data_IF_992731605383
#
_entry.id   IF_992731605383
#
_cell.length_a   1.000
_cell.length_b   1.000
_cell.length_c   1.000
_cell.angle_alpha   90.00
_cell.angle_beta   90.00
_cell.angle_gamma   90.00
#
_symmetry.space_group_name_H-M   'P 1'
#
loop_
_entity.id
_entity.type
_entity.pdbx_description
1 polymer ?
#
# COMPACT_ATOMS: atom_id res chain seq x y z
N UNK A 1 19.60 1.19 -46.42
CA UNK A 1 20.04 1.91 -45.76
C UNK A 1 19.83 2.70 -46.58
N UNK A 2 19.11 3.57 -45.87
CA UNK A 2 18.26 4.99 -46.45
C UNK A 2 18.52 5.93 -45.51
N UNK A 3 19.26 7.01 -45.35
CA UNK A 3 20.07 7.49 -44.54
C UNK A 3 18.94 9.03 -44.54
N UNK A 4 18.32 9.33 -43.45
CA UNK A 4 17.67 10.64 -43.26
C UNK A 4 18.18 11.51 -42.72
N UNK A 5 18.30 12.53 -43.37
CA UNK A 5 18.89 13.80 -42.36
C UNK A 5 18.25 14.74 -41.46
N UNK A 6 19.21 15.14 -40.71
CA UNK A 6 18.37 15.45 -39.30
C UNK A 6 18.26 17.41 -39.83
N UNK A 7 17.83 17.35 -41.38
CA UNK A 7 17.37 19.01 -41.60
C UNK A 7 15.68 18.30 -42.04
N UNK A 8 14.96 17.24 -42.02
CA UNK A 8 13.53 16.98 -42.86
C UNK A 8 12.88 16.58 -41.61
N UNK A 9 13.25 16.84 -40.35
CA UNK A 9 12.68 16.69 -38.72
C UNK A 9 11.95 17.88 -38.38
N UNK A 10 12.69 19.02 -38.76
CA UNK A 10 12.15 20.49 -38.40
C UNK A 10 10.92 21.25 -39.36
N UNK A 11 10.63 20.69 -40.50
CA UNK A 11 9.58 21.02 -41.35
C UNK A 11 8.18 20.97 -40.87
N UNK A 12 7.85 19.48 -40.50
CA UNK A 12 6.66 19.54 -40.13
C UNK A 12 5.92 19.62 -39.01
N UNK A 13 6.57 20.40 -38.03
CA UNK A 13 5.66 21.26 -37.07
C UNK A 13 5.18 22.29 -36.92
N UNK A 14 4.42 23.00 -37.97
CA UNK A 14 3.86 24.37 -38.60
C UNK A 14 2.57 24.38 -39.08
N UNK A 15 1.19 23.42 -38.66
CA UNK A 15 0.20 24.02 -38.69
C UNK A 15 -0.89 23.25 -37.37
N UNK A 16 -0.93 24.22 -37.06
CA UNK A 16 -2.11 23.88 -36.20
C UNK A 16 -2.06 24.13 -35.41
N UNK A 17 -2.10 26.15 -35.30
CA UNK A 17 -2.85 26.56 -34.44
C UNK A 17 -3.88 27.50 -35.31
N UNK A 18 -4.99 27.72 -34.45
CA UNK A 18 -5.64 28.69 -34.53
C UNK A 18 -7.30 28.09 -34.16
N UNK A 19 -7.90 28.09 -32.96
CA UNK A 19 -9.22 27.96 -32.64
C UNK A 19 -9.46 27.23 -30.95
N UNK A 20 -8.58 28.19 -30.62
CA UNK A 20 -9.58 28.12 -29.19
C UNK A 20 -9.41 29.24 -28.76
N UNK A 21 -11.29 29.33 -28.17
CA UNK A 21 -11.47 30.84 -27.88
C UNK A 21 -10.96 30.62 -26.32
N UNK A 22 -10.40 31.80 -25.91
CA UNK A 22 -10.24 32.35 -24.51
C UNK A 22 -11.54 32.18 -23.49
N UNK A 23 -11.73 31.43 -22.95
CA UNK A 23 -12.63 31.49 -21.71
C UNK A 23 -11.83 31.39 -20.65
N UNK A 24 -11.51 32.28 -19.49
CA UNK A 24 -11.44 32.65 -18.60
C UNK A 24 -11.83 32.12 -17.70
N UNK A 25 -11.82 30.91 -16.86
CA UNK A 25 -12.25 30.05 -15.98
C UNK A 25 -11.61 30.56 -14.73
N UNK A 26 -12.28 31.91 -14.31
CA UNK A 26 -11.89 32.35 -13.25
C UNK A 26 -12.13 31.01 -11.95
N UNK A 27 -10.72 30.73 -11.60
CA UNK A 27 -10.79 30.13 -10.22
C UNK A 27 -11.06 31.37 -8.89
N UNK A 28 -12.47 30.76 -8.93
CA UNK A 28 -13.11 31.68 -6.82
C UNK A 28 -12.38 31.27 -5.94
N UNK A 29 -12.26 32.28 -5.12
CA UNK A 29 -11.71 32.28 -3.87
C UNK A 29 -12.03 30.43 -3.38
N UNK A 30 -11.10 29.43 -2.95
CA UNK A 30 -11.58 28.22 -2.15
C UNK A 30 -11.94 28.64 -0.94
N UNK A 31 -12.98 28.28 -0.50
CA UNK A 31 -13.91 28.46 1.08
C UNK A 31 -12.79 28.51 2.14
N UNK A 32 -12.38 29.45 3.29
CA UNK A 32 -11.98 28.92 3.83
C UNK A 32 -12.09 27.47 4.96
N UNK A 33 -13.12 26.92 5.16
CA UNK A 33 -13.06 26.16 5.76
C UNK A 33 -12.51 24.84 5.14
N UNK A 34 -12.40 24.57 3.56
CA UNK A 34 -11.51 24.01 3.50
C UNK A 34 -9.75 24.12 3.09
N UNK A 35 -9.17 25.05 3.65
CA UNK A 35 -7.71 25.04 3.59
C UNK A 35 -7.31 24.71 5.41
N UNK A 36 -8.14 23.72 6.17
CA UNK A 36 -7.98 23.85 7.59
C UNK A 36 -8.16 21.60 7.50
N UNK A 37 -8.17 21.07 6.45
CA UNK A 37 -8.53 19.67 6.02
C UNK A 37 -7.35 19.08 5.40
N UNK A 38 -6.26 20.20 4.78
CA UNK A 38 -5.68 19.90 3.98
C UNK A 38 -3.95 19.44 3.98
N UNK A 39 -3.30 19.92 5.34
CA UNK A 39 -2.50 20.58 5.57
C UNK A 39 -1.47 18.65 5.75
N UNK A 40 -1.06 18.13 4.52
CA UNK A 40 -0.44 16.94 4.42
C UNK A 40 1.40 17.47 5.28
N UNK A 41 1.36 16.28 5.91
CA UNK A 41 2.62 16.65 6.87
C UNK A 41 4.10 16.80 6.14
N UNK A 42 4.54 17.84 6.26
CA UNK A 42 5.74 17.82 5.26
C UNK A 42 6.56 17.40 6.18
N UNK A 43 7.54 16.49 5.71
CA UNK A 43 8.39 15.60 6.49
C UNK A 43 10.33 15.64 6.34
N UNK A 44 10.04 16.36 4.78
CA UNK A 44 11.47 17.38 4.98
C UNK A 44 11.22 18.25 3.55
N UNK A 45 12.15 18.81 3.13
CA UNK A 45 11.32 19.97 2.19
C UNK A 45 11.57 18.90 0.81
N UNK A 46 9.97 19.03 0.28
CA UNK A 46 9.39 18.57 -0.54
C UNK A 46 9.00 17.29 -0.56
N UNK A 47 8.96 16.80 0.09
CA UNK A 47 8.84 15.26 1.02
C UNK A 47 7.39 15.34 1.68
N UNK A 48 6.75 14.74 1.35
CA UNK A 48 5.32 14.61 1.98
C UNK A 48 4.84 13.68 2.64
N UNK A 49 3.96 13.41 3.87
CA UNK A 49 3.33 12.49 4.13
C UNK A 49 1.87 12.31 4.62
N UNK A 50 0.66 11.43 4.34
CA UNK A 50 -0.77 11.82 4.25
C UNK A 50 -0.77 10.36 5.32
N UNK A 51 -1.29 10.02 6.62
CA UNK A 51 -2.01 9.48 7.14
C UNK A 51 -2.96 9.14 6.48
N UNK A 52 -3.40 8.01 6.05
CA UNK A 52 -4.57 7.27 5.97
C UNK A 52 -5.66 6.88 6.79
N UNK A 53 -6.84 6.55 7.01
CA UNK A 53 -7.46 6.33 7.89
C UNK A 53 -7.99 4.84 7.55
N UNK A 54 -7.74 3.33 8.62
CA UNK A 54 -8.44 2.25 7.76
C UNK A 54 -9.84 2.32 8.62
N UNK A 55 -10.58 2.77 7.51
CA UNK A 55 -12.42 2.63 7.75
C UNK A 55 -12.87 2.49 5.82
N UNK A 56 -13.78 1.62 6.54
CA UNK A 56 -14.65 1.44 5.04
C UNK A 56 -15.15 2.65 4.31
N UNK A 57 -15.18 4.10 5.18
CA UNK A 57 -15.99 5.47 4.92
C UNK A 57 -14.76 6.29 4.70
N UNK A 58 -13.37 6.26 4.32
CA UNK A 58 -12.22 6.97 4.67
C UNK A 58 -12.03 6.88 3.23
N UNK A 59 -11.64 8.18 2.60
CA UNK A 59 -11.62 8.43 0.82
C UNK A 59 -9.74 8.23 1.17
N UNK A 60 -9.16 7.97 1.76
CA UNK A 60 -7.64 7.56 1.92
C UNK A 60 -7.65 6.46 2.75
N UNK A 61 -7.52 5.11 2.76
CA UNK A 61 -7.81 4.14 3.38
C UNK A 61 -6.02 3.67 3.89
N UNK A 62 -5.16 3.93 3.00
CA UNK A 62 -3.50 3.56 3.08
C UNK A 62 -3.07 5.37 3.28
N UNK A 63 -1.72 4.89 3.80
CA UNK A 63 -0.72 6.00 4.14
C UNK A 63 -0.17 6.22 2.43
N UNK A 64 -0.33 7.63 1.94
CA UNK A 64 0.15 8.17 1.22
C UNK A 64 1.93 8.91 1.31
N UNK A 65 2.65 9.27 0.24
CA UNK A 65 4.04 9.76 0.05
C UNK A 65 3.73 10.35 -1.46
N UNK A 66 4.61 11.56 -1.48
CA UNK A 66 4.49 12.29 -2.52
C UNK A 66 6.05 13.15 -2.27
N UNK A 67 6.76 13.22 -3.39
CA UNK A 67 8.10 13.70 -3.49
C UNK A 67 7.70 14.55 -4.61
N UNK A 68 8.11 16.55 -4.39
CA UNK A 68 7.95 17.50 -5.47
C UNK A 68 9.69 17.38 -6.48
N UNK A 69 9.89 17.02 -7.34
CA UNK A 69 11.05 17.01 -7.74
C UNK A 69 10.95 18.62 -8.45
N UNK A 70 12.22 18.90 -9.15
CA UNK A 70 11.96 20.17 -9.73
C UNK A 70 10.86 20.21 -10.53
N UNK A 71 10.74 19.41 -11.68
CA UNK A 71 9.76 19.20 -12.89
C UNK A 71 8.63 18.41 -12.95
N UNK A 72 8.66 17.58 -11.88
CA UNK A 72 7.08 16.77 -11.96
C UNK A 72 7.25 16.65 -10.31
N UNK A 73 6.10 15.80 -10.25
CA UNK A 73 6.09 14.92 -9.04
C UNK A 73 5.27 13.02 -8.94
N UNK A 74 6.15 12.84 -8.24
CA UNK A 74 5.78 11.34 -8.08
C UNK A 74 5.28 11.12 -6.57
N UNK A 75 4.46 10.33 -6.72
CA UNK A 75 3.71 9.82 -5.86
C UNK A 75 3.40 8.49 -5.12
N UNK A 76 3.44 7.84 -3.84
CA UNK A 76 3.92 7.05 -3.63
C UNK A 76 2.39 6.23 -3.07
N UNK A 77 2.04 5.01 -3.39
CA UNK A 77 0.88 4.65 -3.49
C UNK A 77 -0.24 5.44 -4.16
N UNK A 78 -1.23 4.67 -4.78
CA UNK A 78 -2.52 5.23 -5.45
C UNK A 78 -3.61 5.14 -4.49
N UNK A 79 -3.79 4.42 -3.38
CA UNK A 79 -4.88 4.36 -2.75
C UNK A 79 -5.94 3.80 -3.69
N UNK A 80 -7.03 3.52 -3.14
CA UNK A 80 -8.19 3.88 -3.83
C UNK A 80 -8.71 4.98 -4.63
N UNK A 81 -9.50 5.06 -5.69
CA UNK A 81 -9.96 6.25 -6.53
C UNK A 81 -10.28 7.07 -6.20
N UNK A 82 -11.06 6.97 -4.78
CA UNK A 82 -11.39 8.18 -3.88
C UNK A 82 -10.27 9.18 -3.43
N UNK A 83 -9.50 8.24 -2.42
CA UNK A 83 -7.84 8.16 -2.35
C UNK A 83 -7.28 8.88 -3.18
N UNK A 84 -7.04 8.25 -3.59
CA UNK A 84 -6.00 8.96 -5.29
C UNK A 84 -6.71 10.81 -5.64
N UNK A 85 -8.20 11.05 -5.70
CA UNK A 85 -8.59 12.15 -5.99
C UNK A 85 -8.09 13.07 -4.53
N UNK A 86 -8.48 12.80 -3.72
CA UNK A 86 -7.83 13.48 -2.24
C UNK A 86 -6.34 13.81 -2.61
N UNK A 87 -5.58 12.94 -2.75
CA UNK A 87 -3.76 12.91 -2.78
C UNK A 87 -3.64 14.13 -4.07
N UNK A 88 -4.14 13.92 -4.74
CA UNK A 88 -4.00 14.85 -6.11
C UNK A 88 -4.83 15.84 -5.77
N UNK A 89 -5.46 16.43 -5.10
CA UNK A 89 -6.11 17.81 -4.80
C UNK A 89 -5.07 18.37 -3.71
N UNK A 90 -4.93 17.56 -2.96
CA UNK A 90 -3.22 17.73 -1.70
C UNK A 90 -2.11 18.03 -2.57
N UNK A 91 -1.80 17.58 -3.26
CA UNK A 91 -0.98 17.79 -4.39
C UNK A 91 -0.71 19.35 -5.02
N UNK A 92 -2.17 19.25 -5.54
CA UNK A 92 -2.57 20.58 -6.65
C UNK A 92 -2.43 22.20 -5.50
N UNK A 93 -2.52 21.68 -4.43
CA UNK A 93 -2.38 22.63 -3.66
C UNK A 93 -1.31 22.99 -3.05
N UNK A 94 -0.74 22.78 -2.91
CA UNK A 94 0.97 23.01 -3.26
C UNK A 94 1.71 23.37 -4.37
N UNK A 95 1.51 22.73 -5.45
CA UNK A 95 2.29 23.12 -7.19
C UNK A 95 1.73 22.21 -8.02
N UNK A 96 1.93 22.89 -9.44
CA UNK A 96 1.26 23.14 -10.40
C UNK A 96 2.32 21.88 -11.24
N UNK A 97 3.20 21.39 -10.74
CA UNK A 97 4.06 20.54 -11.49
C UNK A 97 3.22 19.32 -11.92
N UNK A 98 3.50 18.62 -12.78
CA UNK A 98 2.63 17.28 -13.48
C UNK A 98 3.15 16.48 -12.35
N UNK A 99 1.84 15.42 -11.76
CA UNK A 99 2.20 14.14 -11.62
C UNK A 99 2.81 13.43 -12.51
N UNK A 100 4.24 12.77 -12.52
CA UNK A 100 4.52 11.71 -13.73
C UNK A 100 4.51 10.53 -13.59
N UNK A 101 4.48 10.24 -12.34
CA UNK A 101 4.91 8.70 -11.93
C UNK A 101 3.71 8.35 -10.54
N UNK A 102 3.21 7.39 -10.65
CA UNK A 102 2.36 7.20 -8.80
C UNK A 102 3.65 5.48 -9.15
N UNK A 103 3.79 5.07 -7.88
CA UNK A 103 4.45 4.31 -7.42
C UNK A 103 3.72 3.26 -6.36
N UNK A 104 3.21 2.02 -7.06
CA UNK A 104 2.41 1.38 -6.26
C UNK A 104 3.68 0.08 -5.45
N UNK A 105 3.78 0.65 -4.40
CA UNK A 105 4.21 -0.53 -3.03
C UNK A 105 4.06 -2.22 -3.24
N UNK A 106 3.00 -2.11 -3.62
CA UNK A 106 2.38 -3.77 -3.55
C UNK A 106 1.12 -3.70 -4.84
N UNK A 107 0.95 -4.57 -4.34
CA UNK A 107 -0.42 -4.77 -5.56
C UNK A 107 -2.21 -4.88 -4.55
N UNK A 108 -1.96 -4.68 -3.55
CA UNK A 108 -2.91 -4.36 -2.83
C UNK A 108 -4.09 -3.31 -3.44
N UNK A 109 -5.61 -3.31 -3.17
CA UNK A 109 -6.61 -2.16 -3.54
C UNK A 109 -6.39 -1.40 -3.51
N UNK A 110 -6.45 -1.12 -1.81
CA UNK A 110 -5.78 0.09 -1.19
C UNK A 110 -4.37 1.36 -1.35
N UNK A 111 -3.40 0.35 -2.07
CA UNK A 111 -2.42 0.67 -2.36
C UNK A 111 -2.63 0.90 -4.33
N UNK A 112 -3.36 -0.06 -4.86
CA UNK A 112 -2.81 0.26 -6.77
C UNK A 112 -4.36 0.50 -7.43
N UNK A 113 -5.38 0.80 -6.17
CA UNK A 113 -6.83 1.03 -7.31
C UNK A 113 -6.90 2.14 -7.84
N UNK A 114 -6.58 3.24 -6.99
CA UNK A 114 -6.25 4.24 -7.52
C UNK A 114 -5.69 4.82 -9.30
N UNK A 115 -4.68 3.51 -9.18
CA UNK A 115 -3.97 3.80 -10.64
C UNK A 115 -4.79 4.81 -12.18
N UNK A 116 -6.00 4.29 -12.18
CA UNK A 116 -6.74 4.70 -13.21
C UNK A 116 -6.37 6.56 -13.57
N UNK A 117 -6.82 6.65 -11.71
CA UNK A 117 -7.33 8.28 -11.77
C UNK A 117 -6.15 8.84 -12.27
N UNK A 118 -4.92 8.64 -11.63
CA UNK A 118 -3.28 9.26 -11.79
C UNK A 118 -2.72 9.32 -13.29
N UNK A 119 -3.82 8.10 -14.24
CA UNK A 119 -3.30 8.33 -15.37
C UNK A 119 -4.24 9.06 -16.02
N UNK A 120 -5.16 9.32 -15.58
CA UNK A 120 -6.26 10.34 -16.34
C UNK A 120 -5.82 11.96 -16.19
N UNK A 121 -4.98 12.28 -14.81
CA UNK A 121 -3.98 13.19 -14.68
C UNK A 121 -2.78 13.34 -15.62
N UNK A 122 -2.22 12.61 -16.09
CA UNK A 122 -1.01 12.45 -16.43
C UNK A 122 -0.16 11.94 -16.07
N UNK A 123 -0.41 10.99 -15.34
CA UNK A 123 0.50 10.03 -14.26
C UNK A 123 0.76 8.55 -15.13
N UNK A 124 2.15 8.10 -14.67
CA UNK A 124 2.30 6.72 -14.91
C UNK A 124 2.37 6.14 -13.86
N UNK A 125 1.61 4.50 -13.76
CA UNK A 125 2.31 4.01 -12.54
C UNK A 125 2.89 3.02 -12.94
N UNK A 126 3.97 2.63 -11.75
CA UNK A 126 4.85 1.86 -11.56
C UNK A 126 4.73 1.11 -10.24
N UNK A 127 6.08 0.21 -10.68
CA UNK A 127 6.24 -0.93 -9.84
C UNK A 127 6.99 -2.27 -10.10
N UNK A 128 6.98 -2.54 -8.53
CA UNK A 128 8.41 -4.15 -8.97
C UNK A 128 7.43 -5.11 -10.04
N UNK A 129 8.33 -6.18 -10.60
CA UNK A 129 7.58 -7.15 -11.59
C UNK A 129 6.53 -7.82 -10.52
N UNK A 130 7.18 -7.97 -9.41
CA UNK A 130 6.03 -9.30 -8.72
C UNK A 130 4.28 -8.41 -7.98
N UNK A 131 4.46 -7.46 -8.94
CA UNK A 131 2.80 -6.54 -8.78
C UNK A 131 2.36 -6.94 -9.75
N UNK A 132 2.54 -7.01 -10.97
CA UNK A 132 1.96 -7.47 -12.29
C UNK A 132 1.64 -9.11 -11.92
N UNK A 133 2.21 -10.05 -11.95
CA UNK A 133 2.37 -11.14 -11.35
C UNK A 133 1.28 -11.35 -10.43
N UNK A 134 0.94 -10.94 -9.00
CA UNK A 134 0.11 -11.18 -8.30
C UNK A 134 -1.53 -10.04 -8.66
N UNK A 135 -1.41 -9.10 -9.26
CA UNK A 135 -2.78 -8.97 -9.94
C UNK A 135 -3.09 -9.77 -11.07
N UNK A 136 -2.33 -10.25 -11.86
CA UNK A 136 -3.00 -11.56 -12.97
C UNK A 136 -3.26 -13.44 -11.82
N UNK A 137 -2.59 -12.65 -10.45
CA UNK A 137 -3.07 -13.92 -10.19
C UNK A 137 -4.44 -13.95 -9.55
N UNK A 138 -4.90 -12.90 -8.80
CA UNK A 138 -5.91 -11.97 -7.82
C UNK A 138 -7.10 -11.52 -8.80
N UNK A 139 -7.07 -11.37 -9.84
CA UNK A 139 -7.75 -10.54 -10.46
C UNK A 139 -8.75 -11.37 -11.61
N UNK A 140 -9.72 -10.55 -12.17
CA UNK A 140 -10.30 -11.38 -13.10
C UNK A 140 -9.32 -12.43 -13.92
N UNK A 141 -10.04 -13.76 -14.05
CA UNK A 141 -9.68 -14.64 -15.19
C UNK A 141 -8.93 -15.44 -14.53
N UNK A 142 -7.83 -15.67 -13.86
CA UNK A 142 -7.04 -16.50 -13.02
C UNK A 142 -7.63 -17.60 -12.37
N UNK A 143 -8.25 -17.11 -11.47
CA UNK A 143 -9.42 -18.23 -10.83
C UNK A 143 -10.96 -18.88 -12.15
N UNK A 144 -10.62 -19.29 -12.72
CA UNK A 144 -11.75 -19.88 -13.19
C UNK A 144 -13.32 -20.14 -12.27
N UNK A 145 -14.25 -19.20 -12.42
CA UNK A 145 -15.21 -19.24 -11.80
C UNK A 145 -15.78 -17.96 -10.52
N UNK A 146 -14.37 -17.82 -10.36
CA UNK A 146 -14.31 -16.74 -9.34
C UNK A 146 -14.31 -15.30 -9.42
N UNK A 147 -14.87 -14.05 -9.18
CA UNK A 147 -14.89 -12.78 -9.27
C UNK A 147 -13.18 -12.59 -9.21
N UNK A 148 -12.75 -11.69 -9.75
CA UNK A 148 -11.60 -10.88 -9.13
C UNK A 148 -11.30 -10.17 -7.81
N UNK A 149 -10.27 -9.86 -7.31
CA UNK A 149 -10.18 -8.86 -6.17
C UNK A 149 -11.39 -7.44 -6.53
N UNK A 150 -10.46 -7.23 -7.51
CA UNK A 150 -11.21 -5.94 -7.95
C UNK A 150 -12.96 -6.03 -8.09
N UNK A 151 -13.43 -6.39 -9.05
CA UNK A 151 -14.65 -6.96 -8.86
C UNK A 151 -15.86 -7.24 -7.30
N UNK A 152 -14.95 -8.19 -6.50
CA UNK A 152 -15.41 -8.35 -5.57
C UNK A 152 -15.22 -6.68 -4.73
N UNK A 153 -14.26 -6.27 -4.69
CA UNK A 153 -14.62 -5.00 -3.56
C UNK A 153 -15.13 -4.02 -4.05
N UNK A 154 -15.78 -4.10 -5.73
CA UNK A 154 -16.59 -3.13 -6.47
C UNK A 154 -17.65 -3.21 -6.01
N UNK A 155 -18.59 -4.52 -5.04
CA UNK A 155 -19.85 -4.48 -4.64
C UNK A 155 -20.05 -3.57 -3.60
N UNK A 156 -18.57 -3.63 -2.89
CA UNK A 156 -18.91 -2.34 -1.35
C UNK A 156 -18.85 -1.20 -1.64
N UNK A 157 -17.76 -0.91 -2.99
CA UNK A 157 -16.80 0.51 -3.04
C UNK A 157 -17.69 1.36 -4.23
N UNK A 158 -18.31 2.35 -3.97
CA UNK A 158 -19.19 2.96 -5.19
C UNK A 158 -17.81 3.74 -6.37
N UNK A 159 -16.64 4.11 -5.60
CA UNK A 159 -16.01 4.32 -6.25
C UNK A 159 -15.07 3.48 -7.06
N UNK A 160 -14.94 2.41 -7.18
CA UNK A 160 -14.69 1.20 -8.10
C UNK A 160 -15.47 0.85 -9.07
N UNK A 161 -16.96 1.07 -8.43
CA UNK A 161 -18.06 0.59 -9.88
C UNK A 161 -17.81 1.64 -10.86
N UNK A 162 -16.97 2.57 -10.66
CA UNK A 162 -17.20 3.97 -11.73
C UNK A 162 -15.79 3.94 -12.80
N UNK A 163 -14.89 3.28 -12.26
CA UNK A 163 -13.24 2.72 -12.50
C UNK A 163 -13.21 2.04 -12.98
N UNK A 164 -11.80 1.57 -13.77
CA UNK A 164 -11.44 0.28 -13.95
C UNK A 164 -9.82 -0.23 -13.09
N UNK A 165 -9.52 -1.11 -13.20
CA UNK A 165 -8.48 -1.59 -12.86
C UNK A 165 -7.50 -1.40 -13.99
N UNK A 166 -5.96 -0.41 -13.44
CA UNK A 166 -4.86 -0.03 -14.30
C UNK A 166 -3.85 -0.70 -13.95
N UNK A 167 -3.63 -1.92 -14.13
CA UNK A 167 -2.02 -2.41 -13.90
C UNK A 167 -1.20 -1.60 -14.00
N UNK A 168 0.04 -1.27 -13.73
CA UNK A 168 1.46 -0.63 -13.43
C UNK A 168 1.97 -0.68 -14.89
N UNK A 169 2.35 0.17 -15.77
CA UNK A 169 3.11 -0.15 -17.03
C UNK A 169 4.44 0.21 -17.18
N UNK A 170 5.10 1.09 -16.20
CA UNK A 170 6.41 0.66 -16.21
C UNK A 170 6.98 -0.12 -14.39
N UNK A 171 7.82 -1.21 -15.43
CA UNK A 171 7.81 -2.13 -14.08
C UNK A 171 9.62 -2.41 -14.16
N UNK A 172 10.29 -2.61 -12.81
CA UNK A 172 11.88 -2.77 -12.79
C UNK A 172 11.31 -3.94 -11.90
N UNK A 173 12.23 -5.17 -12.14
CA UNK A 173 12.95 -6.40 -11.32
C UNK A 173 13.30 -6.17 -10.31
N UNK A 174 14.43 -5.21 -9.96
CA UNK A 174 14.37 -5.25 -8.81
C UNK A 174 14.74 -4.05 -7.78
N UNK A 175 15.51 -2.81 -8.64
CA UNK A 175 16.08 -1.30 -8.44
C UNK A 175 15.75 -0.75 -9.46
N UNK A 176 14.90 0.65 -9.14
CA UNK A 176 14.51 1.39 -10.09
C UNK A 176 14.72 3.02 -8.58
N UNK A 177 15.94 4.23 -9.73
CA UNK A 177 15.95 5.22 -9.26
C UNK A 177 15.28 6.56 -10.04
N UNK A 178 15.05 7.56 -9.20
CA UNK A 178 14.84 8.93 -9.69
C UNK A 178 15.40 9.87 -9.21
N UNK A 179 16.09 10.57 -9.57
CA UNK A 179 16.77 11.74 -9.43
C UNK A 179 17.57 12.85 -10.31
N UNK A 180 16.86 14.33 -9.80
CA UNK A 180 17.07 15.51 -10.36
C UNK A 180 18.09 16.59 -9.88
N UNK A 181 19.25 15.61 -8.46
CA UNK A 181 20.36 16.22 -8.06
C UNK A 181 19.86 16.93 -6.96
N UNK A 182 18.38 17.36 -6.86
CA UNK A 182 17.52 17.78 -5.73
C UNK A 182 17.47 16.62 -4.57
N UNK A 183 16.84 16.14 -5.15
CA UNK A 183 16.16 14.26 -4.10
C UNK A 183 16.15 13.08 -5.26
N UNK A 184 16.71 12.24 -4.50
CA UNK A 184 16.86 11.15 -5.02
C UNK A 184 16.01 9.97 -4.16
N UNK A 185 14.89 9.55 -4.87
CA UNK A 185 14.34 8.08 -4.63
C UNK A 185 14.57 6.59 -4.86
N UNK A 186 14.56 5.96 -3.97
CA UNK A 186 15.39 4.99 -4.77
C UNK A 186 13.95 3.78 -4.42
N UNK A 187 13.39 3.10 -5.30
CA UNK A 187 12.44 2.38 -5.59
C UNK A 187 13.30 0.92 -5.39
N UNK A 188 13.00 -0.06 -4.23
CA UNK A 188 13.80 -1.12 -4.05
C UNK A 188 12.48 -2.58 -3.60
N UNK A 189 13.00 -3.52 -4.77
CA UNK A 189 12.59 -4.93 -3.95
C UNK A 189 13.44 -5.57 -2.79
N UNK A 190 13.23 -5.42 -1.42
CA UNK A 190 14.41 -6.02 -0.66
C UNK A 190 14.00 -7.21 -0.18
N UNK A 191 12.58 -8.04 -0.70
CA UNK A 191 12.21 -9.77 -0.49
C UNK A 191 11.50 -9.35 -0.05
N UNK A 192 10.62 -10.68 -0.62
CA UNK A 192 8.89 -11.08 -0.46
C UNK A 192 8.64 -11.05 1.32
N UNK A 193 7.57 -10.34 1.22
CA UNK A 193 7.37 -9.65 3.42
C UNK A 193 5.72 -9.75 2.95
N UNK A 194 4.65 -9.10 3.50
CA UNK A 194 3.73 -8.36 2.87
C UNK A 194 2.80 -9.46 1.74
N UNK A 195 3.55 -9.62 0.23
CA UNK A 195 3.22 -10.03 -0.69
C UNK A 195 4.86 -10.36 -1.57
N UNK A 196 4.37 -11.16 -2.37
CA UNK A 196 5.21 -10.76 -3.45
C UNK A 196 6.50 -9.94 -4.19
N UNK A 197 5.57 -8.92 -4.39
CA UNK A 197 5.89 -7.96 -4.80
C UNK A 197 6.24 -6.67 -4.60
N UNK A 198 6.49 -6.74 -2.96
CA UNK A 198 6.62 -5.57 -1.99
C UNK A 198 8.03 -4.84 -2.48
N UNK A 199 7.74 -3.65 -2.57
CA UNK A 199 8.72 -2.56 -3.01
C UNK A 199 8.84 -1.42 -1.84
N UNK A 200 9.88 -0.91 -1.56
CA UNK A 200 10.25 0.36 -0.88
C UNK A 200 10.27 1.65 -1.97
N UNK A 201 10.10 2.85 -1.34
CA UNK A 201 10.81 4.26 -1.41
C UNK A 201 11.75 5.16 -0.58
N UNK A 202 13.34 4.56 -1.16
CA UNK A 202 13.87 4.63 0.12
C UNK A 202 14.83 6.38 -0.46
N UNK A 203 14.80 7.43 0.98
CA UNK A 203 15.08 9.16 0.31
C UNK A 203 16.54 8.75 1.19
N UNK A 204 17.94 8.42 0.43
CA UNK A 204 18.52 8.55 1.02
C UNK A 204 19.66 9.72 1.62
N UNK A 205 19.29 10.89 0.95
CA UNK A 205 19.64 12.11 1.53
C UNK A 205 18.52 12.44 3.02
N UNK A 206 17.50 12.72 2.65
CA UNK A 206 16.35 12.61 3.96
C UNK A 206 16.71 11.37 4.82
N UNK A 207 16.78 10.40 4.91
CA UNK A 207 17.12 9.41 5.30
C UNK A 207 15.20 8.95 5.77
N UNK A 208 14.68 8.72 4.80
CA UNK A 208 13.26 8.47 4.58
C UNK A 208 12.99 7.15 3.79
N UNK A 209 11.82 6.32 4.57
CA UNK A 209 11.91 5.44 4.21
C UNK A 209 10.11 5.38 3.90
N UNK A 210 9.93 4.77 2.74
CA UNK A 210 8.29 4.73 2.85
C UNK A 210 7.73 2.50 2.44
N UNK A 211 7.52 2.13 3.20
CA UNK A 211 7.63 1.10 2.94
C UNK A 211 6.19 -0.08 2.53
N UNK A 212 5.21 1.18 1.95
CA UNK A 212 4.10 0.08 2.25
C UNK A 212 3.60 -0.73 3.13
N UNK A 213 3.50 -1.90 2.81
CA UNK A 213 2.47 -2.92 4.08
C UNK A 213 3.88 -3.89 4.68
N UNK A 214 4.89 -3.78 3.92
CA UNK A 214 6.01 -4.38 4.22
C UNK A 214 6.27 -3.84 5.09
N UNK A 215 6.10 -2.80 5.80
CA UNK A 215 6.39 -2.41 7.24
C UNK A 215 4.55 -1.52 7.44
N UNK A 216 4.21 -1.60 8.89
CA UNK A 216 2.84 -1.01 9.45
C UNK A 216 3.51 -0.64 10.97
N UNK A 217 2.59 0.29 11.48
CA UNK A 217 2.87 0.81 12.75
C UNK A 217 0.91 0.54 13.79
N UNK A 218 0.32 -0.58 13.50
CA UNK A 218 -0.12 -0.92 14.25
C UNK A 218 -0.65 -2.29 13.95
N UNK A 219 -1.90 -2.80 14.21
CA UNK A 219 -2.69 -4.27 14.32
C UNK A 219 -2.96 -4.28 12.59
N UNK A 220 -2.13 -3.63 11.98
CA UNK A 220 -3.23 -3.85 10.08
C UNK A 220 -1.91 -5.44 9.42
N UNK A 221 -1.24 -5.88 10.24
CA UNK A 221 -0.31 -7.08 9.91
C UNK A 221 -1.36 -8.08 8.76
N UNK A 222 -1.73 -8.25 7.17
CA UNK A 222 -2.18 -9.22 6.60
C UNK A 222 -1.25 -9.97 6.56
N UNK A 223 -1.71 -11.40 6.45
CA UNK A 223 -0.15 -12.08 6.21
C UNK A 223 -0.72 -12.97 4.97
N UNK A 224 -1.94 -12.95 4.52
CA UNK A 224 -2.11 -14.28 3.06
C UNK A 224 -1.59 -14.47 2.18
N UNK A 225 -1.32 -13.17 1.56
CA UNK A 225 -0.57 -13.26 0.42
C UNK A 225 1.25 -13.12 0.08
N UNK A 226 1.37 -13.28 1.50
CA UNK A 226 3.21 -13.10 2.08
C UNK A 226 3.78 -14.14 2.62
N UNK A 227 4.84 -13.97 3.49
CA UNK A 227 5.53 -15.25 3.57
C UNK A 227 6.08 -14.49 4.83
N UNK A 228 5.71 -14.87 6.27
CA UNK A 228 6.32 -14.72 7.73
C UNK A 228 7.70 -14.83 7.90
N UNK A 229 8.29 -15.79 7.56
CA UNK A 229 9.17 -16.26 7.47
C UNK A 229 10.42 -15.54 6.77
N UNK A 230 10.23 -15.09 5.39
CA UNK A 230 10.92 -14.58 4.85
C UNK A 230 10.55 -12.93 5.13
N UNK A 231 9.54 -12.07 5.53
CA UNK A 231 9.65 -10.75 6.17
C UNK A 231 10.29 -10.38 6.82
N UNK A 232 10.61 -11.64 8.13
CA UNK A 232 11.68 -11.46 9.13
C UNK A 232 12.75 -10.56 8.39
N UNK A 233 13.70 -11.55 7.36
CA UNK A 233 14.56 -11.37 6.72
C UNK A 233 14.46 -9.95 5.71
N UNK A 234 13.36 -9.42 5.28
CA UNK A 234 12.93 -8.41 4.32
C UNK A 234 13.27 -6.66 5.09
N UNK A 235 12.51 -7.03 6.60
CA UNK A 235 12.88 -6.41 7.52
C UNK A 235 14.37 -6.05 8.10
N UNK A 236 14.76 -6.69 8.18
CA UNK A 236 16.46 -6.75 8.40
C UNK A 236 16.79 -6.27 7.22
N UNK A 237 16.86 -6.22 5.85
CA UNK A 237 17.42 -5.65 4.59
C UNK A 237 16.98 -4.13 4.77
N UNK A 238 15.53 -3.99 5.23
CA UNK A 238 15.15 -2.42 5.18
C UNK A 238 16.03 -2.16 6.68
N UNK A 239 16.32 -2.22 7.45
CA UNK A 239 16.71 -1.72 8.62
C UNK A 239 18.06 -1.36 8.82
N UNK A 240 19.06 -2.28 7.37
CA UNK A 240 20.37 -1.78 6.87
C UNK A 240 20.46 -0.63 6.71
N UNK A 241 18.63 -0.11 5.48
CA UNK A 241 19.15 1.61 5.29
C UNK A 241 19.52 2.13 6.09
N UNK A 242 19.25 2.43 7.44
CA UNK A 242 19.51 3.25 8.58
C UNK A 242 18.58 4.06 8.43
N UNK A 243 17.30 4.12 8.33
CA UNK A 243 16.39 5.09 7.91
C UNK A 243 15.87 5.60 9.22
N UNK A 244 16.41 7.27 9.25
CA UNK A 244 15.76 7.86 10.39
C UNK A 244 14.30 8.15 10.48
N UNK A 245 13.36 8.43 9.47
CA UNK A 245 11.87 7.96 9.51
C UNK A 245 11.29 7.00 8.66
N UNK A 246 10.18 6.28 9.15
CA UNK A 246 9.82 5.24 8.34
C UNK A 246 8.61 5.74 8.13
N UNK A 247 8.16 6.24 6.67
CA UNK A 247 6.55 6.07 6.66
C UNK A 247 6.27 4.56 6.03
N UNK A 248 5.08 4.20 7.40
CA UNK A 248 4.63 3.15 7.00
C UNK A 248 3.14 2.74 6.08
N UNK A 249 3.15 2.11 5.75
CA UNK A 249 2.09 1.64 4.61
C UNK A 249 0.50 1.94 5.57
N UNK A 250 0.38 1.56 6.70
CA UNK A 250 -0.63 2.13 7.68
C UNK A 250 0.16 2.26 9.21
N UNK A 251 -0.70 3.17 9.55
CA UNK A 251 -0.55 3.45 11.13
C UNK A 251 0.43 4.95 11.12
N UNK A 252 0.62 5.33 12.20
CA UNK A 252 1.22 6.49 12.32
C UNK A 252 2.98 6.42 11.61
N UNK A 253 3.37 7.32 10.99
CA UNK A 253 5.12 7.32 10.45
C UNK A 253 5.63 7.44 12.07
N UNK A 254 6.98 6.47 12.31
CA UNK A 254 7.75 5.86 13.08
C UNK A 254 9.20 6.72 12.89
N UNK A 255 9.88 6.37 13.68
CA UNK A 255 11.61 6.58 13.53
C UNK A 255 11.51 4.76 13.29
N UNK A 256 13.07 4.51 12.31
CA UNK A 256 13.26 3.37 12.23
C UNK A 256 13.35 2.10 13.13
N UNK A 257 13.07 2.43 14.16
CA UNK A 257 12.69 1.65 15.39
C UNK A 257 11.63 0.53 14.86
N UNK A 258 10.63 0.69 14.28
CA UNK A 258 9.44 0.11 14.22
C UNK A 258 9.86 -1.17 13.03
N UNK A 259 10.73 -0.78 12.40
CA UNK A 259 11.34 -1.96 11.70
C UNK A 259 11.77 -2.94 12.95
N UNK A 260 12.41 -2.73 13.64
CA UNK A 260 12.79 -3.73 14.52
C UNK A 260 11.82 -4.08 15.44
N UNK A 261 10.62 -3.31 16.27
CA UNK A 261 9.70 -3.53 16.61
C UNK A 261 8.53 -4.92 16.04
N UNK A 262 8.91 -4.49 14.81
CA UNK A 262 7.35 -5.49 13.29
C UNK A 262 8.41 -6.66 13.31
N UNK A 263 9.56 -6.68 13.46
CA UNK A 263 10.22 -7.66 13.29
C UNK A 263 10.53 -8.90 14.01
N UNK A 264 10.60 -7.88 15.55
CA UNK A 264 10.18 -8.77 17.07
C UNK A 264 9.11 -9.07 17.09
N UNK A 265 7.98 -8.98 16.23
CA UNK A 265 6.59 -9.48 16.52
C UNK A 265 6.43 -10.86 15.79
N UNK A 266 6.96 -10.26 14.80
CA UNK A 266 6.95 -11.64 13.70
C UNK A 266 7.60 -12.87 14.35
N UNK A 267 9.30 -12.27 14.79
CA UNK A 267 9.58 -13.54 15.32
C UNK A 267 9.22 -14.32 16.81
N UNK A 268 8.35 -13.66 16.96
CA UNK A 268 7.75 -13.47 18.35
C UNK A 268 6.69 -14.85 18.16
N UNK A 269 5.97 -14.09 17.16
CA UNK A 269 4.47 -15.03 16.52
C UNK A 269 5.01 -16.68 16.29
N UNK A 270 6.14 -17.04 15.37
CA UNK A 270 6.53 -17.88 14.57
C UNK A 270 7.14 -18.88 16.07
N UNK A 271 7.79 -18.18 16.87
CA UNK A 271 8.32 -18.63 18.14
C UNK A 271 6.83 -19.67 18.93
N UNK A 272 5.99 -18.23 19.36
CA UNK A 272 4.91 -19.08 19.84
C UNK A 272 4.15 -20.01 18.99
N UNK A 273 4.04 -19.67 18.11
CA UNK A 273 3.44 -21.16 17.03
C UNK A 273 3.94 -21.91 17.28
N UNK A 274 5.26 -22.32 16.88
CA UNK A 274 6.01 -23.61 17.01
C UNK A 274 5.80 -24.32 18.24
N UNK A 275 5.86 -23.28 19.18
CA UNK A 275 6.06 -24.36 20.58
C UNK A 275 4.86 -24.46 20.88
N UNK A 276 3.70 -24.02 20.46
CA UNK A 276 2.28 -24.47 21.46
C UNK A 276 1.26 -25.14 20.16
N UNK A 277 1.73 -25.29 18.61
CA UNK A 277 0.75 -25.67 17.62
C UNK A 277 1.11 -26.90 17.48
N UNK A 278 2.15 -27.74 17.84
CA UNK A 278 2.30 -29.02 17.39
C UNK A 278 1.83 -30.12 18.16
N UNK A 279 0.75 -30.75 17.24
CA UNK A 279 0.12 -31.86 17.94
C UNK A 279 -1.46 -31.60 17.95
N UNK A 280 -1.53 -30.20 18.06
CA UNK A 280 -3.59 -30.07 18.34
C UNK A 280 -4.80 -30.24 17.75
N UNK A 281 -5.47 -30.66 18.66
CA UNK A 281 -6.60 -30.74 17.98
C UNK A 281 -7.42 -29.69 17.38
N UNK A 282 -8.68 -28.90 17.19
CA UNK A 282 -8.90 -27.61 16.54
C UNK A 282 -9.52 -27.07 17.78
N UNK A 283 -9.86 -27.60 18.62
CA UNK A 283 -10.46 -27.10 19.87
C UNK A 283 -9.51 -26.62 20.27
N UNK A 284 -8.02 -27.26 20.93
CA UNK A 284 -7.12 -26.79 21.37
C UNK A 284 -6.07 -25.78 20.53
N UNK A 285 -6.12 -25.69 19.48
CA UNK A 285 -5.89 -24.81 18.73
C UNK A 285 -6.40 -23.69 19.11
N UNK A 286 -7.77 -23.49 18.83
CA UNK A 286 -8.64 -22.07 19.33
C UNK A 286 -8.22 -21.74 20.34
N UNK A 287 -8.09 -22.26 21.57
CA UNK A 287 -7.64 -22.22 23.16
C UNK A 287 -6.41 -21.27 22.64
N UNK A 288 -5.46 -22.26 22.37
CA UNK A 288 -4.09 -21.50 21.94
C UNK A 288 -3.74 -20.31 21.16
N UNK A 289 -4.76 -19.97 20.30
CA UNK A 289 -4.48 -18.83 19.68
C UNK A 289 -4.79 -17.52 20.61
N UNK A 290 -5.88 -17.51 21.45
CA UNK A 290 -6.21 -16.52 22.66
C UNK A 290 -5.06 -16.70 23.65
N UNK A 291 -4.46 -17.41 24.17
CA UNK A 291 -3.00 -17.64 24.89
C UNK A 291 -1.82 -16.94 24.30
N UNK A 292 -1.74 -17.43 22.74
CA UNK A 292 -0.38 -16.56 21.95
C UNK A 292 -1.05 -15.13 22.13
N UNK A 293 -2.19 -15.09 21.50
CA UNK A 293 -2.39 -13.59 21.67
C UNK A 293 -2.09 -12.52 23.35
N UNK A 294 -2.70 -13.34 24.20
CA UNK A 294 -2.76 -12.73 25.55
C UNK A 294 -0.56 -12.44 25.81
N UNK A 295 -0.12 -14.11 25.32
CA UNK A 295 1.50 -13.54 25.55
C UNK A 295 2.15 -12.66 24.98
N UNK A 296 1.91 -12.51 23.70
CA UNK A 296 2.21 -11.47 22.43
C UNK A 296 1.45 -9.84 23.10
N UNK A 297 0.77 -9.46 23.55
CA UNK A 297 0.05 -8.38 24.08
C UNK A 297 0.58 -8.24 25.29
N UNK A 298 1.41 -9.23 25.94
CA UNK A 298 2.14 -8.34 27.07
C UNK A 298 3.47 -8.14 27.38
N UNK A 299 3.72 -7.85 26.19
CA UNK A 299 5.28 -7.39 25.38
C UNK A 299 5.15 -5.68 25.19
N UNK A 300 5.41 -5.19 25.68
CA UNK A 300 5.12 -3.87 25.75
C UNK A 300 5.89 -3.12 24.20
N UNK A 301 6.97 -3.68 23.62
CA UNK A 301 7.18 -3.62 22.50
C UNK A 301 6.82 -3.69 21.15
N UNK A 302 5.91 -4.66 21.07
CA UNK A 302 5.12 -5.37 20.15
C UNK A 302 3.47 -5.62 20.08
N UNK A 303 3.38 -5.36 21.20
CA UNK A 303 1.40 -5.61 21.99
C UNK A 303 0.88 -4.86 20.81
N UNK A 304 1.36 -3.59 20.06
CA UNK A 304 0.41 -2.77 18.93
C UNK A 304 0.22 -3.74 17.70
N UNK A 305 1.15 -4.40 17.31
CA UNK A 305 1.02 -4.98 16.18
C UNK A 305 0.22 -5.98 16.49
N UNK A 306 -0.59 -6.82 17.50
CA UNK A 306 -1.15 -7.83 17.85
C UNK A 306 -3.08 -7.13 17.71
N UNK A 307 -3.58 -7.55 16.42
CA UNK A 307 -5.24 -6.90 16.40
C UNK A 307 -6.26 -8.15 17.53
N UNK A 308 -6.88 -7.10 17.75
CA UNK A 308 -8.13 -7.56 18.54
C UNK A 308 -9.43 -8.46 17.80
N UNK A 309 -9.09 -8.21 16.41
CA UNK A 309 -10.26 -8.67 15.42
C UNK A 309 -10.40 -9.79 16.40
N UNK A 310 -12.02 -10.03 16.35
CA UNK A 310 -12.48 -11.37 16.88
C UNK A 310 -12.30 -12.45 15.84
N UNK A 311 -12.62 -13.54 16.12
CA UNK A 311 -12.19 -15.04 15.70
C UNK A 311 -12.59 -15.58 14.33
N UNK A 312 -13.06 -14.60 13.52
CA UNK A 312 -14.32 -14.86 12.90
C UNK A 312 -13.52 -13.93 11.54
N UNK A 313 -12.64 -13.04 11.47
CA UNK A 313 -11.69 -12.14 10.60
C UNK A 313 -10.89 -12.81 9.99
N UNK A 314 -10.93 -13.13 8.41
CA UNK A 314 -10.17 -13.55 7.75
C UNK A 314 -8.67 -12.73 7.70
N UNK A 315 -8.76 -11.53 8.00
CA UNK A 315 -7.62 -10.58 8.18
C UNK A 315 -7.10 -10.51 9.76
N UNK A 316 -7.71 -11.16 11.05
CA UNK A 316 -7.43 -11.02 12.18
C UNK A 316 -6.25 -11.89 12.63
N UNK A 317 -5.73 -11.95 13.63
CA UNK A 317 -4.79 -12.83 14.75
C UNK A 317 -5.08 -14.01 14.42
N UNK A 318 -6.45 -14.55 14.22
CA UNK A 318 -6.34 -16.30 14.01
C UNK A 318 -5.68 -16.52 12.77
N UNK A 319 -6.47 -15.67 11.52
CA UNK A 319 -4.96 -15.95 10.64
C UNK A 319 -3.89 -15.88 10.37
N UNK A 320 -3.11 -14.53 11.09
CA UNK A 320 -1.70 -14.90 11.38
C UNK A 320 -1.01 -16.27 11.72
N UNK A 321 -1.78 -16.68 12.62
CA UNK A 321 -1.19 -17.51 13.20
C UNK A 321 -1.42 -18.90 12.48
N UNK A 322 -2.40 -19.29 11.66
CA UNK A 322 -2.95 -20.14 11.00
C UNK A 322 -1.95 -19.65 9.48
N UNK A 323 -1.65 -18.94 9.37
CA UNK A 323 -0.51 -18.68 8.00
C UNK A 323 0.97 -19.14 8.57
N UNK A 324 1.32 -18.60 10.04
CA UNK A 324 2.54 -19.12 10.34
C UNK A 324 2.84 -20.78 10.57
N UNK A 325 1.64 -21.31 11.12
CA UNK A 325 1.18 -22.34 11.07
C UNK A 325 1.40 -23.40 9.98
N UNK A 326 1.09 -23.10 8.96
CA UNK A 326 1.28 -23.49 7.62
C UNK A 326 2.71 -23.31 7.12
N UNK A 327 3.46 -22.23 7.38
CA UNK A 327 4.62 -21.94 7.05
C UNK A 327 5.55 -22.68 7.50
N UNK A 328 5.16 -23.56 8.88
CA UNK A 328 6.05 -24.03 9.50
C UNK A 328 5.64 -25.90 9.57
N UNK A 329 4.80 -25.77 9.18
CA UNK A 329 4.41 -27.40 9.07
C UNK A 329 3.98 -28.05 7.86
N UNK A 330 3.76 -26.84 6.81
CA UNK A 330 3.27 -27.30 5.49
C UNK A 330 1.93 -27.88 5.49
N UNK A 331 1.29 -27.30 7.14
CA UNK A 331 -0.04 -27.86 6.89
C UNK A 331 -1.08 -27.28 7.20
N UNK A 332 -2.05 -27.24 6.78
CA UNK A 332 -3.09 -26.05 7.22
C UNK A 332 -3.84 -26.12 8.03
N UNK A 333 -4.25 -25.15 9.13
CA UNK A 333 -5.32 -24.73 10.18
C UNK A 333 -6.37 -24.47 9.83
N UNK A 334 -7.26 -25.45 9.49
CA UNK A 334 -8.71 -25.26 9.52
C UNK A 334 -9.41 -24.47 10.49
N UNK A 335 -8.93 -23.23 10.68
CA UNK A 335 -9.55 -22.60 12.07
C UNK A 335 -10.83 -22.50 11.38
N UNK A 336 -11.12 -22.21 10.04
CA UNK A 336 -12.47 -21.61 8.88
C UNK A 336 -13.14 -22.29 7.88
N UNK A 337 -14.41 -22.40 7.89
CA UNK A 337 -14.92 -23.03 6.85
C UNK A 337 -14.44 -22.30 5.63
N UNK A 338 -13.92 -22.55 4.79
CA UNK A 338 -13.48 -22.20 3.74
C UNK A 338 -15.11 -21.32 3.07
N UNK A 339 -15.65 -20.33 3.09
CA UNK A 339 -16.71 -19.38 2.70
C UNK A 339 -15.39 -19.06 0.57
N UNK A 340 -16.14 -19.14 0.17
CA UNK A 340 -15.31 -18.68 -1.18
C UNK A 340 -15.09 -16.86 -1.04
N UNK A 341 -13.62 -16.22 -1.50
CA UNK A 341 -13.43 -15.06 -0.79
C UNK A 341 -14.40 -14.15 -1.08
N UNK A 342 -14.84 -13.65 -0.19
CA UNK A 342 -15.56 -12.38 0.31
C UNK A 342 -14.34 -11.28 0.31
N UNK A 343 -14.70 -10.28 -0.34
CA UNK A 343 -13.65 -9.54 -0.64
C UNK A 343 -12.85 -8.72 0.72
N UNK A 344 -11.88 -8.45 0.27
CA UNK A 344 -10.72 -7.83 1.28
C UNK A 344 -11.51 -6.28 2.35
N UNK A 345 -12.88 -6.55 2.44
CA UNK A 345 -13.26 -5.01 2.58
C UNK A 345 -14.92 -5.36 3.72
N UNK A 346 -14.89 -6.23 4.15
CA UNK A 346 -15.54 -6.65 5.27
C UNK A 346 -15.14 -5.79 6.84
N UNK A 347 -15.10 -5.23 7.42
CA UNK A 347 -14.20 -3.44 7.89
C UNK A 347 -16.23 -3.00 8.46
N UNK A 348 -16.22 -3.39 9.87
CA UNK A 348 -17.19 -2.61 10.33
C UNK A 348 -18.70 -3.32 9.65
N UNK A 349 -19.40 -3.75 10.55
CA UNK A 349 -20.75 -4.10 10.87
C UNK A 349 -21.04 -4.63 12.50
N UNK A 350 -20.33 -3.83 13.06
CA UNK A 350 -20.78 -3.96 14.80
C UNK A 350 -20.26 -3.09 15.41
N UNK A 351 -21.10 -2.03 15.49
CA UNK A 351 -21.97 -1.38 16.78
C UNK A 351 -22.89 -1.21 16.84
N UNK A 352 -23.78 -1.73 17.23
CA UNK A 352 -25.45 -1.71 16.97
C UNK A 352 -25.94 0.03 17.25
N UNK A 353 -26.26 0.81 17.07
CA UNK A 353 -27.80 1.51 17.69
C UNK A 353 -28.49 0.49 18.21
N UNK A 354 -28.18 0.32 19.97
CA UNK A 354 -29.81 0.34 20.83
C UNK A 354 -29.52 1.24 21.62
N UNK A 355 -30.84 2.32 21.50
CA UNK A 355 -31.85 2.71 21.76
C UNK A 355 -31.57 3.71 23.29
N UNK A 356 -31.87 4.80 23.13
CA UNK A 356 -32.68 5.74 23.36
C UNK A 356 -33.54 6.36 22.95
#
# INVERSE_FOLDING_TARGET
MCDISRREFLTAGTAFLSLASEGELSAGPIPAGMAQAAKADLVAPDVYFHEGQVSDNADAVCNNGWIIFEDYVLVIDANFPAGAKLIISKIRALTDKPIRFAFDTHHHGDHAYGNQIFVESGGVPVAHTGVIEEMKRYETGYYANEPGRWEAAAKDRADLRTTKLKPPSVLFPKDLFFDDGKHRVELMHLGVAHTHGDAVAWLPKEGILFTGDMCVNGPYNYVGDGDVGKWVATLDAARKLGAKMVCTGHGPRSAGTVLDDQQAFFKALRQQVDATMNNSSLEEAKARIESIRATLKSNAQIARFVSDRGTGAEHGFPSQVAKVYEELTGKKLALFRHEPHRAQHAHARSHGLESV
#
